data_IF_418689033438
#
_entry.id   IF_418689033438
#
_cell.length_a   1.000
_cell.length_b   1.000
_cell.length_c   1.000
_cell.angle_alpha   90.00
_cell.angle_beta   90.00
_cell.angle_gamma   90.00
#
_symmetry.space_group_name_H-M   'P 1'
#
loop_
_entity.id
_entity.type
_entity.pdbx_description
1 polymer ?
#
# COMPACT_ATOMS: atom_id res chain seq x y z
N UNK A 1 -11.91 -5.45 -6.46
CA UNK A 1 -11.00 -5.30 -5.14
C UNK A 1 -10.31 -6.29 -4.95
N UNK A 2 -9.23 -5.49 -5.44
CA UNK A 2 -7.84 -6.06 -5.77
C UNK A 2 -7.29 -6.07 -4.62
N UNK A 3 -6.23 -6.25 -3.82
CA UNK A 3 -5.27 -5.83 -2.42
C UNK A 3 -3.86 -5.19 -3.82
N UNK A 4 -3.63 -3.92 -3.19
CA UNK A 4 -2.39 -3.09 -3.63
C UNK A 4 -0.89 -3.72 -3.76
N UNK A 5 -1.18 -4.42 -2.07
CA UNK A 5 0.38 -4.37 -1.64
C UNK A 5 0.54 -5.59 -1.16
N UNK A 6 1.32 -6.69 -1.03
CA UNK A 6 2.24 -7.73 -0.28
C UNK A 6 3.23 -7.83 0.46
N UNK A 7 3.43 -8.24 1.60
CA UNK A 7 4.75 -8.79 2.58
C UNK A 7 5.09 -10.17 2.36
N UNK A 8 5.96 -10.61 2.65
CA UNK A 8 6.14 -11.66 2.84
C UNK A 8 6.99 -12.27 4.23
N UNK A 9 6.56 -13.26 5.12
CA UNK A 9 6.43 -13.14 6.90
C UNK A 9 7.06 -14.78 6.65
N UNK A 10 8.52 -15.23 7.32
CA UNK A 10 8.52 -16.68 7.64
C UNK A 10 8.94 -16.61 9.17
N UNK A 11 8.19 -17.48 9.73
CA UNK A 11 8.38 -18.19 11.41
C UNK A 11 8.29 -19.66 11.54
N UNK A 12 7.84 -20.24 13.00
CA UNK A 12 8.17 -21.08 13.61
C UNK A 12 6.98 -22.25 13.15
N UNK A 13 6.21 -21.69 12.74
CA UNK A 13 4.43 -21.78 12.72
C UNK A 13 3.32 -20.67 12.33
N UNK A 14 2.72 -21.54 11.61
CA UNK A 14 1.68 -20.61 10.74
C UNK A 14 1.21 -19.44 11.53
N UNK A 15 0.24 -19.56 12.92
CA UNK A 15 -0.37 -19.23 13.67
C UNK A 15 0.79 -17.71 14.69
N UNK A 16 2.09 -18.44 14.65
CA UNK A 16 3.23 -17.18 15.31
C UNK A 16 3.23 -16.11 14.16
N UNK A 17 3.30 -16.73 13.01
CA UNK A 17 4.11 -16.05 11.62
C UNK A 17 2.42 -15.18 11.06
N UNK A 18 1.55 -15.78 11.76
CA UNK A 18 0.21 -14.49 11.19
C UNK A 18 0.56 -13.57 11.98
N UNK A 19 0.71 -13.97 13.35
CA UNK A 19 0.43 -13.03 14.52
C UNK A 19 1.71 -11.75 13.87
N UNK A 20 2.73 -12.44 13.77
CA UNK A 20 4.04 -11.17 13.57
C UNK A 20 3.49 -10.23 12.61
N UNK A 21 2.86 -10.76 11.54
CA UNK A 21 2.64 -10.35 10.08
C UNK A 21 1.24 -9.22 10.97
N UNK A 22 0.58 -9.71 11.46
CA UNK A 22 -0.15 -8.42 12.04
C UNK A 22 -0.41 -7.58 12.35
N UNK A 23 0.84 -8.03 13.76
CA UNK A 23 1.44 -7.03 14.66
C UNK A 23 2.69 -6.11 13.70
N UNK A 24 3.08 -6.47 12.54
CA UNK A 24 4.33 -5.59 12.39
C UNK A 24 3.73 -4.67 11.25
N UNK A 25 2.41 -5.29 10.35
CA UNK A 25 1.84 -4.38 9.50
C UNK A 25 0.58 -3.63 10.08
N UNK A 26 0.26 -3.78 11.22
CA UNK A 26 -0.70 -2.86 12.36
C UNK A 26 -2.05 -3.04 11.47
N UNK A 27 -2.51 -4.18 10.93
CA UNK A 27 -3.72 -4.67 10.23
C UNK A 27 -4.32 -5.63 11.45
N UNK A 28 -5.36 -5.98 11.12
CA UNK A 28 -6.52 -6.82 11.76
C UNK A 28 -6.53 -8.38 10.87
N UNK A 29 -6.94 -9.35 11.03
CA UNK A 29 -7.04 -10.35 10.19
C UNK A 29 -8.05 -10.56 9.11
N UNK A 30 -8.86 -9.37 9.27
CA UNK A 30 -9.84 -9.07 8.67
C UNK A 30 -9.41 -8.60 7.43
N UNK A 31 -8.42 -7.40 7.03
CA UNK A 31 -8.27 -6.68 6.89
C UNK A 31 -6.82 -7.17 5.73
N UNK A 32 -6.60 -8.33 5.70
CA UNK A 32 -5.63 -8.89 5.16
C UNK A 32 -5.97 -10.57 4.54
N UNK A 33 -5.59 -10.78 3.41
CA UNK A 33 -5.70 -11.93 2.58
C UNK A 33 -4.31 -13.14 2.92
N UNK A 34 -4.17 -14.08 3.61
CA UNK A 34 -3.08 -14.76 3.74
C UNK A 34 -2.86 -15.85 3.00
N UNK A 35 -1.63 -16.05 1.90
CA UNK A 35 -1.70 -17.09 1.42
C UNK A 35 -0.33 -17.61 1.84
N UNK A 36 0.14 -18.82 2.11
CA UNK A 36 0.64 -19.81 2.35
C UNK A 36 1.66 -20.03 1.06
N UNK A 37 2.71 -19.56 1.14
CA UNK A 37 3.77 -19.58 -0.07
C UNK A 37 4.47 -20.86 0.28
N UNK A 38 4.44 -21.56 1.77
CA UNK A 38 5.14 -22.91 1.35
C UNK A 38 5.44 -23.69 3.20
N UNK A 39 4.54 -24.50 3.40
CA UNK A 39 5.14 -25.10 4.73
C UNK A 39 6.26 -26.17 4.52
N UNK A 40 7.25 -25.99 4.73
CA UNK A 40 8.21 -27.45 4.92
C UNK A 40 7.30 -28.16 6.36
N UNK A 41 6.48 -28.84 6.07
CA UNK A 41 6.50 -30.20 6.84
C UNK A 41 7.68 -30.91 6.90
N UNK A 42 8.60 -30.75 6.23
CA UNK A 42 10.10 -31.44 6.45
C UNK A 42 10.64 -31.20 7.39
N UNK A 43 10.74 -32.07 8.42
CA UNK A 43 12.00 -32.75 9.66
C UNK A 43 13.04 -32.46 8.75
N UNK A 44 13.92 -31.40 9.19
CA UNK A 44 15.15 -31.16 8.83
C UNK A 44 15.93 -31.97 10.57
N UNK A 45 16.15 -32.88 10.42
CA UNK A 45 17.11 -33.67 11.52
C UNK A 45 18.54 -32.75 11.32
N UNK A 46 18.79 -32.11 12.48
CA UNK A 46 19.96 -31.58 13.13
C UNK A 46 20.43 -31.95 14.34
N UNK A 47 20.77 -32.69 14.75
CA UNK A 47 21.74 -32.99 15.92
C UNK A 47 21.02 -32.62 17.37
N UNK A 48 19.73 -32.19 17.45
CA UNK A 48 19.68 -32.18 18.95
C UNK A 48 18.40 -32.29 19.23
N UNK A 49 17.63 -33.09 18.34
CA UNK A 49 16.13 -33.33 18.74
C UNK A 49 14.86 -32.51 18.89
N UNK A 50 15.06 -31.09 18.36
CA UNK A 50 14.18 -30.15 18.15
C UNK A 50 14.25 -30.04 16.57
N UNK A 51 13.04 -29.88 16.37
CA UNK A 51 12.36 -29.81 14.82
C UNK A 51 12.24 -28.03 14.62
N UNK A 52 12.82 -27.68 13.63
CA UNK A 52 12.02 -26.32 13.67
C UNK A 52 11.45 -26.55 12.17
N UNK A 53 9.92 -26.07 12.49
CA UNK A 53 8.77 -25.55 11.31
C UNK A 53 9.29 -24.44 10.49
N UNK A 54 9.70 -24.18 9.32
CA UNK A 54 9.54 -23.08 8.96
C UNK A 54 8.52 -22.92 8.03
N UNK A 55 7.52 -21.70 8.21
CA UNK A 55 6.40 -21.36 7.60
C UNK A 55 6.84 -20.15 7.26
N UNK A 56 6.88 -19.79 5.79
CA UNK A 56 6.34 -18.79 4.85
C UNK A 56 4.72 -18.09 4.38
N UNK A 57 4.68 -17.53 4.55
CA UNK A 57 3.42 -16.62 4.41
C UNK A 57 3.28 -15.71 3.46
N UNK A 58 2.46 -14.89 2.58
CA UNK A 58 2.68 -13.94 1.78
C UNK A 58 1.15 -13.28 2.59
N UNK A 59 1.24 -12.28 2.88
CA UNK A 59 0.28 -11.14 3.35
C UNK A 59 -0.18 -10.45 2.34
N UNK A 60 -1.30 -10.51 2.01
CA UNK A 60 -1.57 -8.81 0.95
C UNK A 60 -2.48 -8.68 1.90
N UNK A 61 -2.18 -6.98 1.70
CA UNK A 61 -3.25 -5.96 2.25
C UNK A 61 -3.80 -4.89 1.55
N UNK A 62 -5.26 -4.55 1.78
CA UNK A 62 -5.05 -3.50 1.67
C UNK A 62 -4.69 -2.42 2.38
N UNK A 63 -3.84 -0.94 2.03
CA UNK A 63 -3.09 -0.12 2.52
C UNK A 63 -4.81 0.60 2.99
N UNK A 64 -5.49 0.39 4.03
CA UNK A 64 -6.41 1.03 4.84
C UNK A 64 -5.78 2.53 5.18
N UNK A 65 -5.94 3.76 4.31
CA UNK A 65 -6.43 4.67 4.68
C UNK A 65 -6.78 5.00 5.73
N UNK A 66 -6.36 5.68 6.62
CA UNK A 66 -6.90 6.52 7.94
C UNK A 66 -8.10 7.30 7.65
N UNK A 67 -8.93 7.26 7.59
CA UNK A 67 -9.88 8.18 7.50
C UNK A 67 -9.12 9.92 7.03
N UNK A 68 -9.25 10.31 6.32
CA UNK A 68 -8.38 11.43 5.65
C UNK A 68 -9.00 12.82 6.07
N UNK A 69 -8.34 13.65 6.39
CA UNK A 69 -9.32 15.14 6.72
C UNK A 69 -9.82 15.97 5.84
N UNK A 70 -10.60 16.18 5.98
CA UNK A 70 -11.38 16.98 4.95
C UNK A 70 -11.09 17.34 4.02
N UNK A 71 -10.13 18.47 4.21
CA UNK A 71 -8.88 18.98 3.36
C UNK A 71 -8.04 17.75 2.46
N UNK A 72 -7.70 16.91 3.42
CA UNK A 72 -6.74 15.93 2.26
C UNK A 72 -8.18 14.82 1.44
N UNK A 73 -9.26 15.18 1.73
CA UNK A 73 -10.18 14.25 0.85
C UNK A 73 -10.74 15.19 0.08
N UNK A 74 -10.80 16.32 -0.24
CA UNK A 74 -10.77 17.41 -1.58
C UNK A 74 -9.78 17.74 -2.06
N UNK A 75 -8.81 17.16 -1.49
CA UNK A 75 -7.37 16.98 -2.85
C UNK A 75 -7.46 16.14 -3.27
N UNK A 76 -8.01 15.17 -2.41
CA UNK A 76 -7.88 14.06 -3.44
C UNK A 76 -9.11 13.72 -4.38
N UNK A 77 -10.01 14.15 -4.16
CA UNK A 77 -11.49 14.08 -5.12
C UNK A 77 -10.67 15.22 -6.57
N UNK A 78 -10.61 16.71 -5.92
CA UNK A 78 -9.83 17.06 -6.88
C UNK A 78 -9.26 17.02 -8.02
N UNK A 79 -7.63 16.20 -7.63
CA UNK A 79 -7.14 15.81 -8.32
C UNK A 79 -7.29 14.41 -9.21
N UNK A 80 -8.09 13.73 -8.38
CA UNK A 80 -8.64 12.39 -9.11
C UNK A 80 -9.51 12.74 -10.58
N UNK A 81 -10.40 14.00 -10.21
CA UNK A 81 -11.83 14.35 -11.08
C UNK A 81 -10.46 15.14 -12.42
N UNK A 82 -10.00 15.94 -12.02
CA UNK A 82 -8.67 17.04 -13.02
C UNK A 82 -7.92 15.50 -14.07
N UNK A 83 -7.44 15.06 -13.55
CA UNK A 83 -7.01 13.00 -13.83
C UNK A 83 -8.12 13.28 -15.18
N UNK A 84 -9.29 12.46 -14.28
CA UNK A 84 -9.97 11.93 -15.55
C UNK A 84 -11.26 12.94 -16.95
N UNK A 85 -11.06 14.34 -16.09
CA UNK A 85 -11.46 15.23 -17.16
C UNK A 85 -10.23 15.63 -18.32
N UNK A 86 -9.40 15.07 -18.20
CA UNK A 86 -7.97 15.32 -18.82
C UNK A 86 -8.27 14.31 -19.79
N UNK A 87 -8.55 13.15 -19.42
CA UNK A 87 -8.52 12.19 -19.82
C UNK A 87 -7.16 11.29 -19.81
N UNK A 88 -6.40 11.60 -18.55
CA UNK A 88 -5.55 11.31 -18.34
C UNK A 88 -5.65 9.64 -17.79
N UNK A 89 -4.56 8.77 -17.96
CA UNK A 89 -4.71 7.34 -17.16
C UNK A 89 -3.65 7.43 -15.95
N UNK A 90 -4.24 7.40 -14.95
CA UNK A 90 -3.96 8.27 -13.69
C UNK A 90 -5.04 8.27 -12.57
N UNK A 91 -4.59 8.22 -10.95
CA UNK A 91 -5.28 8.25 -9.81
C UNK A 91 -4.30 8.23 -8.33
N UNK A 92 -5.09 9.14 -7.71
CA UNK A 92 -4.35 9.28 -6.58
C UNK A 92 -4.37 7.51 -5.77
N UNK A 93 -3.08 6.94 -5.03
CA UNK A 93 -3.37 5.84 -4.69
C UNK A 93 -2.47 5.83 -3.49
N UNK A 94 -2.46 6.55 -2.54
CA UNK A 94 -1.90 6.96 -1.48
C UNK A 94 -2.13 8.50 -1.22
N UNK A 95 -2.39 8.77 0.08
CA UNK A 95 -2.77 10.41 0.51
C UNK A 95 -1.77 10.13 2.09
N UNK A 96 -0.76 10.55 2.21
CA UNK A 96 0.00 10.83 3.01
C UNK A 96 -0.14 12.64 3.68
N UNK A 97 -0.56 12.24 4.97
CA UNK A 97 -1.00 14.11 5.67
C UNK A 97 0.14 13.70 6.89
N UNK A 98 0.76 15.01 6.90
CA UNK A 98 2.17 15.85 7.64
C UNK A 98 1.17 16.37 8.79
N UNK A 99 2.48 17.14 9.19
CA UNK A 99 2.03 18.24 10.24
C UNK A 99 1.60 19.18 9.60
N UNK A 100 2.45 19.87 8.25
CA UNK A 100 2.39 20.62 7.49
C UNK A 100 1.99 20.77 6.10
N UNK A 101 2.04 19.42 5.58
CA UNK A 101 2.05 18.74 4.02
C UNK A 101 1.23 18.17 4.07
N UNK A 102 0.26 17.63 2.92
CA UNK A 102 -0.58 17.08 2.20
C UNK A 102 0.46 16.00 1.23
N UNK A 103 0.78 14.86 1.01
CA UNK A 103 1.47 14.35 0.20
C UNK A 103 0.74 13.26 -0.99
N UNK A 104 0.36 13.12 -2.07
CA UNK A 104 -0.73 12.87 -2.79
C UNK A 104 0.28 12.02 -3.69
N UNK A 105 0.28 10.24 -3.72
CA UNK A 105 1.14 9.50 -4.43
C UNK A 105 0.15 9.32 -5.86
N UNK A 106 0.34 9.58 -7.20
CA UNK A 106 -0.41 9.27 -8.46
C UNK A 106 0.42 8.53 -9.02
N UNK A 107 -0.70 7.25 -8.97
CA UNK A 107 -0.36 6.11 -9.95
C UNK A 107 -0.53 6.32 -11.15
N UNK A 108 0.07 6.13 -12.38
CA UNK A 108 -0.21 6.31 -14.13
C UNK A 108 0.44 5.09 -14.65
N UNK A 109 -0.69 4.99 -15.77
CA UNK A 109 0.45 3.81 -16.94
C UNK A 109 1.31 5.01 -17.72
N UNK A 110 1.11 6.13 -17.94
CA UNK A 110 1.98 6.74 -18.35
C UNK A 110 2.50 8.14 -17.40
N UNK A 111 3.38 8.04 -16.57
CA UNK A 111 3.69 9.08 -16.03
C UNK A 111 4.16 10.61 -16.51
N UNK A 112 4.41 10.54 -17.80
CA UNK A 112 5.28 11.07 -18.53
C UNK A 112 4.49 12.70 -19.00
N UNK A 113 3.14 11.99 -19.07
CA UNK A 113 1.96 12.47 -19.55
C UNK A 113 1.63 13.94 -18.51
N UNK A 114 1.44 13.16 -17.41
CA UNK A 114 1.11 14.26 -15.90
C UNK A 114 1.92 15.03 -15.88
N UNK A 115 3.02 14.71 -15.62
CA UNK A 115 4.03 15.49 -15.67
C UNK A 115 4.33 16.45 -16.39
N UNK A 116 4.27 16.38 -17.77
CA UNK A 116 4.19 17.40 -18.72
C UNK A 116 5.50 17.52 -19.23
N UNK A 117 6.18 18.26 -19.86
CA UNK A 117 7.21 19.19 -20.54
C UNK A 117 7.66 20.11 -19.26
N UNK A 118 9.01 19.84 -19.18
CA UNK A 118 9.60 20.02 -17.89
C UNK A 118 8.66 20.00 -16.42
N UNK A 119 8.07 19.14 -16.24
CA UNK A 119 7.05 19.18 -15.01
C UNK A 119 5.62 20.46 -14.99
N UNK A 120 5.63 21.27 -16.13
CA UNK A 120 4.34 22.27 -15.93
C UNK A 120 2.85 21.45 -15.76
N UNK A 121 2.70 20.42 -16.33
CA UNK A 121 1.59 19.59 -16.00
C UNK A 121 1.24 19.86 -14.10
N UNK A 122 2.13 18.86 -14.28
CA UNK A 122 2.32 18.53 -12.64
C UNK A 122 2.02 19.93 -11.72
N UNK A 123 3.06 20.67 -11.66
CA UNK A 123 2.87 22.12 -11.17
C UNK A 123 1.32 22.93 -11.48
N UNK A 124 0.97 22.81 -12.70
CA UNK A 124 -0.44 23.16 -12.87
C UNK A 124 -1.14 22.50 -11.72
N UNK A 125 -1.03 21.23 -11.91
CA UNK A 125 -2.10 20.88 -11.10
C UNK A 125 -1.78 20.81 -9.88
N UNK A 126 -0.92 20.88 -9.43
CA UNK A 126 -0.70 21.39 -7.70
C UNK A 126 -1.08 22.69 -7.25
N UNK A 127 -0.61 23.38 -8.14
CA UNK A 127 -0.95 24.68 -8.12
C UNK A 127 -2.25 24.49 -7.92
N UNK A 128 -3.16 24.23 -8.32
CA UNK A 128 -4.92 24.36 -8.51
C UNK A 128 -5.27 23.44 -7.30
N UNK A 129 -4.57 22.52 -6.90
CA UNK A 129 -4.79 21.56 -5.48
C UNK A 129 -4.54 22.34 -4.75
N UNK A 130 -3.64 23.18 -4.08
CA UNK A 130 -3.21 23.68 -3.12
C UNK A 130 -4.28 25.23 -2.78
N UNK A 131 -5.06 25.75 -3.94
CA UNK A 131 -6.07 26.51 -3.86
C UNK A 131 -7.46 26.10 -3.45
N UNK A 132 -7.52 24.73 -3.32
CA UNK A 132 -8.83 23.98 -3.05
C UNK A 132 -8.55 23.18 -1.76
N UNK A 133 -7.21 23.13 -2.00
CA UNK A 133 -7.04 21.96 -0.48
C UNK A 133 -5.78 22.63 0.51
#
# INVERSE_FOLDING_TARGET
MGYSDSAEFEGKNLEETIEKALAELGKTREEVEVEVIGENTGVKTKFFGFSVKNTKIRVHYNQQELPLSPIAQKGRDFINQILDDLELDGRVERVDEGESLIEYDIFSKNPKIIIGRRGNLLEAIQSLAYMIA
#
